data_IF_891339998866
#
_entry.id   IF_891339998866
#
_cell.length_a   1.000
_cell.length_b   1.000
_cell.length_c   1.000
_cell.angle_alpha   90.00
_cell.angle_beta   90.00
_cell.angle_gamma   90.00
#
_symmetry.space_group_name_H-M   'P 1'
#
loop_
_entity.id
_entity.type
_entity.pdbx_description
1 polymer ?
#
# COMPACT_ATOMS: atom_id res chain seq x y z
N UNK A 1 -4.65 8.95 14.43
CA UNK A 1 -5.56 7.49 13.66
C UNK A 1 -4.23 7.26 12.63
N UNK A 2 -4.23 5.56 12.93
CA UNK A 2 -2.33 4.92 12.54
C UNK A 2 -2.81 5.76 11.33
N UNK A 3 -1.33 5.81 10.33
CA UNK A 3 -0.97 6.54 9.09
C UNK A 3 -0.31 5.43 8.26
N UNK A 4 0.15 5.34 7.02
CA UNK A 4 0.48 4.31 6.13
C UNK A 4 1.47 4.86 6.00
N UNK A 5 2.74 4.02 6.61
CA UNK A 5 4.56 4.01 6.52
C UNK A 5 4.67 4.87 4.70
N UNK A 6 4.30 4.58 3.70
CA UNK A 6 4.12 4.52 2.45
C UNK A 6 3.79 5.69 1.85
N UNK A 7 3.00 6.03 2.15
CA UNK A 7 2.30 7.47 1.64
C UNK A 7 1.55 8.88 2.62
N UNK A 8 1.59 8.27 3.87
CA UNK A 8 1.41 9.08 4.80
C UNK A 8 -0.43 8.99 5.18
N UNK A 9 -1.23 8.70 4.28
CA UNK A 9 -2.62 8.18 4.45
C UNK A 9 -2.67 7.97 5.50
N UNK A 10 -4.24 8.38 6.65
CA UNK A 10 -4.94 7.88 7.83
C UNK A 10 -5.64 6.50 7.41
N UNK A 11 -5.31 5.60 8.22
CA UNK A 11 -6.38 4.35 8.33
C UNK A 11 -6.97 4.01 9.51
N UNK A 12 -7.94 3.79 9.38
CA UNK A 12 -8.54 2.87 10.60
C UNK A 12 -7.80 1.70 11.72
N UNK A 13 -8.01 2.27 12.84
CA UNK A 13 -7.36 1.35 14.17
C UNK A 13 -7.86 -0.06 14.01
N UNK A 14 -8.59 -0.57 13.53
CA UNK A 14 -9.29 -2.05 12.92
C UNK A 14 -8.19 -2.16 11.74
N UNK A 15 -7.84 -1.42 11.00
CA UNK A 15 -6.94 -1.71 9.28
C UNK A 15 -5.60 -1.85 10.40
N UNK A 16 -5.51 -1.11 11.15
CA UNK A 16 -4.01 -1.69 12.06
C UNK A 16 -3.90 -2.61 12.79
N UNK A 17 -4.60 -2.79 13.41
CA UNK A 17 -4.71 -3.98 14.27
C UNK A 17 -4.73 -5.35 13.56
N UNK A 18 -4.64 -5.75 11.85
CA UNK A 18 -4.90 -6.96 11.54
C UNK A 18 -3.45 -6.72 10.14
N UNK A 19 -3.18 -5.18 9.52
CA UNK A 19 -2.59 -5.18 8.80
C UNK A 19 -0.84 -4.23 9.45
N UNK A 20 -1.11 -4.02 10.41
CA UNK A 20 0.62 -3.53 10.99
C UNK A 20 1.02 -4.78 11.28
N UNK A 21 2.46 -4.69 11.15
CA UNK A 21 3.78 -5.68 11.69
C UNK A 21 3.70 -5.64 13.03
N UNK A 22 4.73 -6.41 13.69
CA UNK A 22 4.92 -6.44 15.01
C UNK A 22 5.93 -5.39 15.83
N UNK A 23 6.17 -4.22 14.81
CA UNK A 23 6.44 -3.37 15.07
C UNK A 23 5.59 -2.04 15.13
N UNK A 24 4.33 -2.08 14.18
CA UNK A 24 3.20 -1.63 14.29
C UNK A 24 3.11 -0.68 12.89
N UNK A 25 4.16 -1.07 11.81
CA UNK A 25 4.25 -0.33 11.07
C UNK A 25 3.37 -1.06 9.61
N UNK A 26 2.67 -0.10 9.01
CA UNK A 26 1.13 -0.22 7.73
C UNK A 26 2.45 0.35 6.40
N UNK A 27 2.42 -1.02 6.22
CA UNK A 27 3.72 -0.34 4.87
C UNK A 27 2.62 -0.76 3.64
N UNK A 28 2.08 -0.42 3.64
CA UNK A 28 0.81 -0.51 2.85
C UNK A 28 -0.82 0.21 2.83
N UNK A 29 -1.22 1.04 2.61
CA UNK A 29 -2.47 1.23 2.86
C UNK A 29 -3.38 0.36 1.80
N UNK A 30 -4.89 0.51 1.96
CA UNK A 30 -5.88 -0.44 0.87
C UNK A 30 -5.38 0.62 -0.15
N UNK A 31 -5.48 2.11 -0.27
CA UNK A 31 -4.83 2.77 -1.78
C UNK A 31 -4.06 2.20 -1.94
N UNK A 32 -2.84 2.23 -1.67
CA UNK A 32 -1.40 2.09 -2.07
C UNK A 32 -1.55 0.36 -2.59
N UNK A 33 -2.58 -0.85 -1.92
CA UNK A 33 -2.05 -1.70 -2.24
C UNK A 33 -2.87 -2.26 -3.32
N UNK A 34 -4.02 -1.56 -3.64
CA UNK A 34 -4.83 -1.81 -4.74
C UNK A 34 -4.03 -1.16 -6.24
N UNK A 35 -3.35 -0.84 -5.93
CA UNK A 35 -2.34 -0.21 -6.72
C UNK A 35 -0.82 -1.02 -7.00
N UNK A 36 -0.51 -2.11 -6.45
CA UNK A 36 0.37 -2.63 -6.20
C UNK A 36 0.73 -3.37 -8.13
N UNK A 37 1.95 -3.19 -8.23
CA UNK A 37 1.85 -4.20 -9.27
C UNK A 37 2.15 -2.93 -10.47
N UNK A 38 1.13 -2.15 -10.59
CA UNK A 38 0.75 -0.99 -11.66
C UNK A 38 1.84 -1.20 -12.52
N UNK A 39 2.70 -0.47 -12.17
CA UNK A 39 3.59 -0.05 -12.76
C UNK A 39 4.84 -0.63 -13.32
N UNK A 40 4.86 -1.70 -13.12
CA UNK A 40 5.53 -2.83 -13.55
C UNK A 40 4.73 -3.50 -15.17
N UNK A 41 3.17 -4.01 -15.00
CA UNK A 41 2.75 -3.71 -15.76
C UNK A 41 2.76 -2.73 -17.17
N UNK A 42 2.52 -1.71 -16.62
CA UNK A 42 2.28 -0.48 -17.64
C UNK A 42 3.43 -0.58 -18.35
N UNK A 43 4.71 -1.03 -17.72
CA UNK A 43 5.87 -1.04 -18.77
C UNK A 43 6.28 -2.27 -19.64
N UNK A 44 5.50 -3.56 -18.94
CA UNK A 44 6.00 -4.35 -19.66
C UNK A 44 4.65 -4.20 -21.00
N UNK A 45 4.02 -3.86 -20.77
CA UNK A 45 2.96 -3.06 -21.88
C UNK A 45 3.54 -2.14 -22.70
N UNK A 46 3.97 -1.09 -22.73
CA UNK A 46 4.57 -0.12 -23.13
C UNK A 46 5.71 -0.69 -24.19
N UNK A 47 6.45 -1.66 -23.81
CA UNK A 47 7.85 -2.25 -24.37
C UNK A 47 7.19 -3.50 -25.25
N UNK A 48 5.90 -3.44 -25.75
CA UNK A 48 5.34 -4.36 -26.34
C UNK A 48 4.88 -3.63 -28.10
N UNK A 49 4.79 -2.53 -27.68
CA UNK A 49 4.09 -2.12 -28.58
C UNK A 49 4.97 -1.33 -29.95
#
# INVERSE_FOLDING_TARGET
MPECDHCGAHVSDQFARVFADERGHIRACPNCSANAGIAEVSRERAQKV
#
